data_IF_920487167276
#
_entry.id   IF_920487167276
#
_cell.length_a   1.000
_cell.length_b   1.000
_cell.length_c   1.000
_cell.angle_alpha   90.00
_cell.angle_beta   90.00
_cell.angle_gamma   90.00
#
_symmetry.space_group_name_H-M   'P 1'
#
loop_
_entity.id
_entity.type
_entity.pdbx_description
1 polymer ?
#
# COMPACT_ATOMS: atom_id res chain seq x y z
N UNK A 1 -22.04 -31.32 3.93
CA UNK A 1 -21.68 -30.22 2.76
C UNK A 1 -21.60 -29.07 3.24
N UNK A 2 -20.52 -28.35 4.37
CA UNK A 2 -20.21 -26.92 4.64
C UNK A 2 -18.57 -27.08 4.70
N UNK A 3 -17.95 -26.50 3.89
CA UNK A 3 -16.70 -25.98 3.76
C UNK A 3 -15.99 -25.86 4.52
N UNK A 4 -14.74 -27.11 5.08
CA UNK A 4 -13.83 -27.19 5.82
C UNK A 4 -12.35 -26.62 5.11
N UNK A 5 -12.72 -26.34 3.91
CA UNK A 5 -11.85 -25.81 3.19
C UNK A 5 -10.78 -24.25 3.31
N UNK A 6 -12.54 -23.79 3.79
CA UNK A 6 -12.04 -21.92 3.75
C UNK A 6 -11.45 -21.95 5.00
N UNK A 7 -11.75 -23.06 6.10
CA UNK A 7 -10.76 -23.01 7.51
C UNK A 7 -9.08 -22.99 7.37
N UNK A 8 -8.97 -24.39 6.41
CA UNK A 8 -7.41 -24.55 6.06
C UNK A 8 -7.24 -23.38 5.63
N UNK A 9 -7.69 -23.05 4.56
CA UNK A 9 -6.89 -21.54 4.01
C UNK A 9 -6.39 -20.66 4.71
N UNK A 10 -7.33 -20.56 5.81
CA UNK A 10 -6.68 -19.74 6.94
C UNK A 10 -5.54 -19.75 8.04
N UNK A 11 -5.35 -21.13 8.05
CA UNK A 11 -4.72 -21.14 8.87
C UNK A 11 -3.18 -21.08 8.39
N UNK A 12 -2.93 -21.20 6.67
CA UNK A 12 -1.84 -20.88 6.16
C UNK A 12 -1.32 -20.07 5.78
N UNK A 13 -2.13 -18.90 6.40
CA UNK A 13 -2.18 -17.48 6.57
C UNK A 13 -1.03 -17.08 7.57
N UNK A 14 -1.20 -18.31 8.28
CA UNK A 14 -0.52 -17.87 9.95
C UNK A 14 0.65 -18.20 10.31
N UNK A 15 1.39 -19.08 9.72
CA UNK A 15 3.03 -19.42 9.31
C UNK A 15 3.71 -18.80 8.81
N UNK A 16 4.23 -17.74 8.95
CA UNK A 16 5.16 -17.50 8.25
C UNK A 16 6.18 -17.16 9.54
N UNK A 17 8.23 -18.12 8.80
CA UNK A 17 8.61 -18.11 9.70
C UNK A 17 9.75 -17.43 9.83
N UNK A 18 9.89 -16.97 10.96
CA UNK A 18 11.03 -17.09 11.95
C UNK A 18 12.51 -15.86 11.56
N UNK A 19 12.46 -14.89 11.49
CA UNK A 19 13.61 -13.65 11.64
C UNK A 19 14.81 -14.98 12.90
N UNK A 20 15.97 -14.90 11.99
CA UNK A 20 16.78 -15.70 12.81
C UNK A 20 17.22 -15.14 13.82
N UNK A 21 17.72 -16.13 14.91
CA UNK A 21 17.71 -15.33 16.57
C UNK A 21 19.28 -15.44 16.42
N UNK A 22 20.36 -14.54 15.70
CA UNK A 22 21.46 -13.73 15.99
C UNK A 22 21.13 -12.71 16.09
N UNK A 23 21.96 -11.97 17.22
CA UNK A 23 22.30 -10.76 17.64
C UNK A 23 23.54 -10.32 16.95
N UNK A 24 23.31 -9.71 15.95
CA UNK A 24 24.62 -8.38 15.83
C UNK A 24 23.94 -7.91 14.32
N UNK A 25 24.44 -6.43 15.00
CA UNK A 25 23.92 -5.35 14.22
C UNK A 25 24.05 -4.60 12.89
N UNK A 26 23.56 -4.33 11.98
CA UNK A 26 23.61 -3.56 11.40
C UNK A 26 22.40 -2.80 10.18
N UNK A 27 21.85 -1.89 11.45
CA UNK A 27 21.23 -0.45 10.91
C UNK A 27 20.20 -1.02 9.55
N UNK A 28 19.37 -0.87 9.21
CA UNK A 28 18.94 0.04 8.22
C UNK A 28 17.06 -0.69 7.50
N UNK A 29 16.91 -2.18 8.26
CA UNK A 29 15.73 -2.53 8.35
C UNK A 29 14.46 -1.55 9.44
N UNK A 30 14.06 -0.58 9.73
CA UNK A 30 13.01 -0.37 10.34
C UNK A 30 11.40 -1.84 10.08
N UNK A 31 11.94 -2.78 10.40
CA UNK A 31 10.52 -4.45 9.67
C UNK A 31 9.72 -3.60 10.95
N UNK A 32 8.67 -2.67 10.89
CA UNK A 32 7.31 -2.51 11.03
C UNK A 32 6.79 -4.03 9.98
N UNK A 33 6.02 -4.83 10.81
CA UNK A 33 5.38 -5.66 10.26
C UNK A 33 3.55 -4.92 9.58
N UNK A 34 4.57 -3.76 8.31
CA UNK A 34 2.95 -3.23 8.05
C UNK A 34 2.26 -4.19 7.45
N UNK A 35 1.16 -3.93 7.76
CA UNK A 35 -0.23 -5.10 6.90
C UNK A 35 -0.64 -4.71 5.31
N UNK A 36 0.79 -4.40 5.01
CA UNK A 36 1.07 -3.69 3.38
C UNK A 36 0.88 -5.34 2.64
N UNK A 37 0.42 -4.92 1.71
CA UNK A 37 0.40 -6.19 0.71
C UNK A 37 1.57 -6.17 -0.13
N UNK A 38 2.29 -7.81 -0.58
CA UNK A 38 3.54 -7.98 -1.27
C UNK A 38 3.90 -7.40 -2.49
N UNK A 39 2.49 -6.52 -2.56
CA UNK A 39 2.48 -5.80 -3.70
C UNK A 39 3.25 -4.07 -3.73
N UNK A 40 3.30 -3.81 -2.65
CA UNK A 40 3.01 -2.57 -2.47
C UNK A 40 4.84 -2.34 -2.51
N UNK A 41 5.28 -1.02 -2.59
CA UNK A 41 6.33 -0.92 -3.06
C UNK A 41 7.06 -0.55 -1.53
N UNK A 42 8.57 -1.02 -1.21
CA UNK A 42 9.31 -1.12 -0.17
C UNK A 42 9.69 0.04 -0.01
N UNK A 43 9.44 1.55 -0.65
CA UNK A 43 9.72 2.65 -0.52
C UNK A 43 8.83 3.52 -1.01
N UNK A 44 8.33 4.29 -0.48
CA UNK A 44 7.58 5.38 -1.19
C UNK A 44 7.56 6.56 -0.67
N UNK A 45 7.02 7.71 -0.85
CA UNK A 45 6.94 9.05 -0.02
C UNK A 45 6.09 9.04 0.97
N UNK A 46 5.00 8.65 0.67
CA UNK A 46 3.54 8.67 2.05
C UNK A 46 2.61 7.96 1.01
N UNK A 47 1.98 7.51 2.04
CA UNK A 47 0.45 6.40 1.75
C UNK A 47 -0.73 7.61 2.28
N UNK A 48 -1.32 7.51 1.50
CA UNK A 48 -2.73 7.69 0.97
C UNK A 48 -3.62 7.37 0.58
N UNK A 49 -5.05 7.80 1.29
CA UNK A 49 -6.14 7.53 1.13
C UNK A 49 -7.15 8.49 -0.11
N UNK A 50 -7.69 7.28 -0.92
CA UNK A 50 -8.67 8.31 -1.88
C UNK A 50 -9.57 8.57 -1.27
N UNK A 51 -10.20 9.74 -1.53
CA UNK A 51 -10.97 10.47 -0.84
C UNK A 51 -12.60 10.59 -1.91
N UNK A 52 -12.37 10.44 -3.10
CA UNK A 52 -13.18 10.67 -3.93
C UNK A 52 -12.97 9.01 -5.46
N UNK A 53 -13.64 8.86 -5.87
CA UNK A 53 -13.46 7.45 -6.96
C UNK A 53 -12.33 8.53 -8.03
N UNK A 54 -11.56 7.61 -8.90
CA UNK A 54 -11.28 8.43 -10.09
C UNK A 54 -10.87 7.23 -11.24
N UNK A 55 -11.98 7.61 -12.40
CA UNK A 55 -12.00 6.86 -13.00
C UNK A 55 -10.70 7.15 -14.34
N UNK A 56 -9.29 6.87 -14.42
CA UNK A 56 -9.03 7.56 -15.27
C UNK A 56 -9.44 7.41 -17.06
N UNK A 57 -9.02 7.87 -17.85
CA UNK A 57 -9.23 8.31 -18.82
C UNK A 57 -8.22 8.02 -19.98
N UNK A 58 -7.05 7.54 -19.76
CA UNK A 58 -5.78 7.51 -19.90
C UNK A 58 -4.91 6.48 -19.55
N UNK A 59 -3.69 5.99 -20.09
CA UNK A 59 -3.35 4.83 -19.92
C UNK A 59 -2.62 5.25 -18.95
N UNK A 60 -1.81 6.00 -18.49
CA UNK A 60 -0.85 6.83 -18.08
C UNK A 60 -1.57 7.31 -16.34
N UNK A 61 -2.79 7.32 -16.27
CA UNK A 61 -3.48 7.39 -14.84
C UNK A 61 -3.51 5.96 -14.29
N UNK A 62 -3.61 6.51 -13.03
CA UNK A 62 -4.42 5.15 -12.12
C UNK A 62 -5.83 5.53 -11.80
N UNK A 63 -6.59 4.44 -12.03
CA UNK A 63 -8.18 4.32 -11.53
C UNK A 63 -8.09 3.92 -10.38
N UNK A 64 -9.25 3.95 -9.36
CA UNK A 64 -9.05 3.97 -8.22
C UNK A 64 -10.58 4.56 -7.18
N UNK A 65 -10.66 3.58 -6.43
CA UNK A 65 -12.42 4.14 -5.29
C UNK A 65 -11.99 5.00 -4.53
N UNK A 66 -12.74 5.29 -3.70
CA UNK A 66 -13.11 6.38 -2.67
C UNK A 66 -12.73 5.02 -1.54
N UNK A 67 -11.57 5.04 -0.59
CA UNK A 67 -11.38 4.19 0.45
C UNK A 67 -9.94 3.75 -0.23
N UNK A 68 -9.88 3.67 -1.13
CA UNK A 68 -8.58 2.93 -1.86
C UNK A 68 -6.88 3.56 -1.13
N UNK A 69 -6.15 2.36 -0.13
CA UNK A 69 -5.13 2.74 -0.21
C UNK A 69 -4.08 3.08 -1.62
N UNK A 70 -3.02 4.07 -1.32
CA UNK A 70 -2.33 4.08 -3.23
C UNK A 70 -1.20 4.96 -1.89
N UNK A 71 0.28 4.09 -2.43
CA UNK A 71 1.52 4.43 -2.26
C UNK A 71 2.21 5.56 -3.23
N UNK A 72 2.49 6.68 -2.47
CA UNK A 72 2.99 7.64 -3.25
C UNK A 72 4.35 7.65 -3.44
N UNK A 73 4.89 7.17 -5.09
CA UNK A 73 6.58 6.84 -4.75
C UNK A 73 7.57 8.55 -5.27
N UNK A 74 6.07 9.42 -5.52
CA UNK A 74 6.84 10.97 -6.46
C UNK A 74 5.28 11.68 -6.57
N UNK A 75 5.88 12.98 -6.05
CA UNK A 75 5.42 13.85 -6.68
C UNK A 75 5.52 15.02 -7.55
N UNK A 76 4.82 15.38 -8.38
CA UNK A 76 5.47 16.32 -9.55
C UNK A 76 4.33 17.57 -8.63
N UNK A 77 4.96 19.14 -9.47
CA UNK A 77 4.65 20.04 -9.36
C UNK A 77 3.81 20.88 -9.90
N UNK A 78 2.80 20.37 -10.83
CA UNK A 78 1.87 20.13 -11.48
C UNK A 78 0.34 19.80 -10.47
N UNK A 79 0.93 18.92 -9.42
CA UNK A 79 -0.53 19.05 -8.75
C UNK A 79 -0.72 17.49 -9.02
N UNK A 80 -0.19 16.27 -9.95
CA UNK A 80 -0.06 15.13 -9.92
C UNK A 80 0.87 14.32 -9.24
N UNK A 81 0.70 12.87 -9.13
CA UNK A 81 1.10 12.31 -7.98
C UNK A 81 1.77 10.98 -8.89
N UNK A 82 2.74 10.49 -8.78
CA UNK A 82 2.80 9.27 -9.03
C UNK A 82 2.70 8.00 -8.16
N UNK A 83 1.57 7.31 -8.31
CA UNK A 83 1.50 6.15 -7.15
C UNK A 83 1.13 4.75 -7.72
N UNK A 84 1.12 4.15 -6.60
CA UNK A 84 0.95 2.73 -6.70
C UNK A 84 -0.14 1.94 -6.17
N UNK A 85 -1.47 1.04 -6.68
CA UNK A 85 -2.07 0.95 -5.80
C UNK A 85 -2.77 -0.48 -6.94
N UNK A 86 -2.71 -1.90 -6.18
CA UNK A 86 -3.23 -3.24 -6.34
C UNK A 86 -2.24 -3.47 -7.24
N UNK A 87 -0.70 -2.91 -6.86
CA UNK A 87 0.45 -3.56 -8.04
C UNK A 87 0.08 -2.78 -9.28
N UNK A 88 -0.85 -1.92 -9.83
CA UNK A 88 -0.92 -0.50 -10.35
C UNK A 88 0.07 0.47 -10.49
N UNK A 89 0.70 0.92 -11.15
CA UNK A 89 1.18 2.33 -11.37
C UNK A 89 0.77 3.36 -12.32
N UNK A 90 0.36 4.23 -11.82
CA UNK A 90 0.16 5.47 -12.92
C UNK A 90 0.00 6.74 -11.82
N UNK A 91 0.11 7.93 -12.83
CA UNK A 91 -0.75 9.17 -12.12
C UNK A 91 -2.01 9.52 -11.54
N UNK A 92 -1.70 9.98 -10.40
CA UNK A 92 -3.10 10.16 -9.24
C UNK A 92 -3.08 11.39 -8.70
N UNK A 93 -4.72 12.30 -9.28
CA UNK A 93 -4.61 13.56 -8.75
C UNK A 93 -4.21 13.85 -7.34
N UNK A 94 -3.20 14.48 -6.75
CA UNK A 94 -3.14 15.56 -5.47
C UNK A 94 -4.51 15.61 -4.63
N UNK A 95 -5.63 16.07 -5.29
CA UNK A 95 -6.50 16.61 -4.41
C UNK A 95 -7.73 15.78 -4.27
N UNK A 96 -7.55 14.17 -4.71
CA UNK A 96 -8.32 13.22 -4.65
C UNK A 96 -7.96 12.50 -3.50
N UNK A 97 -6.72 12.33 -3.01
CA UNK A 97 -6.22 11.63 -1.69
C UNK A 97 -5.80 12.74 -0.62
N UNK A 98 -5.77 12.01 0.32
CA UNK A 98 -5.81 12.66 1.53
C UNK A 98 -4.09 11.46 2.55
N UNK A 99 -3.56 12.46 3.20
CA UNK A 99 -2.51 11.50 4.02
C UNK A 99 -3.11 10.98 4.81
N UNK A 100 -2.94 9.23 5.50
CA UNK A 100 -3.24 8.22 6.41
C UNK A 100 -2.09 8.94 7.53
N UNK A 101 -1.29 9.33 7.51
CA UNK A 101 -0.44 9.98 8.52
C UNK A 101 -1.34 11.74 9.08
N UNK A 102 -2.43 11.75 9.67
CA UNK A 102 -2.80 13.03 9.79
C UNK A 102 -3.99 12.69 10.88
N UNK A 103 -3.49 12.54 12.31
CA UNK A 103 -4.47 13.51 12.98
C UNK A 103 -3.62 13.08 14.48
N UNK A 104 -2.84 14.44 14.92
CA UNK A 104 -2.45 14.32 16.70
C UNK A 104 -2.52 15.61 16.70
N UNK A 105 -3.89 16.02 17.24
CA UNK A 105 -4.02 17.36 18.07
C UNK A 105 -4.75 16.57 19.63
#
# INVERSE_FOLDING_TARGET
>A
LTDDSVFQQLVVMAIQPSVPVDYEEEEAAVGHYSGDPQWAPKTYMEKVVAIYDYNANRDDKLSFMAGDIIYIIKKHDDGWFEGISSGVTGLVPGNYVESIMHNVD
#
